data_IF_254788813711
#
_entry.id   IF_254788813711
#
_cell.length_a   1.000
_cell.length_b   1.000
_cell.length_c   1.000
_cell.angle_alpha   90.00
_cell.angle_beta   90.00
_cell.angle_gamma   90.00
#
_symmetry.space_group_name_H-M   'P 1'
#
loop_
_entity.id
_entity.type
_entity.pdbx_description
1 polymer ?
#
# COMPACT_ATOMS: atom_id res chain seq x y z
N UNK A 1 30.51 -5.51 -30.54
CA UNK A 1 29.24 -5.00 -30.36
C UNK A 1 29.22 -4.37 -28.77
N UNK A 2 28.45 -3.28 -29.03
CA UNK A 2 27.80 -2.54 -27.65
C UNK A 2 27.15 -3.34 -26.91
N UNK A 3 27.56 -3.43 -25.65
CA UNK A 3 26.65 -4.09 -24.76
C UNK A 3 25.33 -3.86 -24.59
N UNK A 4 24.79 -2.41 -24.56
CA UNK A 4 23.71 -1.96 -24.27
C UNK A 4 23.59 -0.26 -24.99
N UNK A 5 22.48 -0.05 -24.80
CA UNK A 5 22.76 1.17 -26.06
C UNK A 5 23.09 2.72 -25.51
N UNK A 6 22.49 2.25 -23.67
CA UNK A 6 22.57 3.49 -22.81
C UNK A 6 23.34 2.85 -21.52
N UNK A 7 23.42 3.50 -20.77
CA UNK A 7 24.31 3.43 -19.49
C UNK A 7 23.68 4.71 -18.29
N UNK A 8 22.36 4.06 -17.66
CA UNK A 8 21.80 4.54 -16.78
C UNK A 8 22.62 4.10 -15.31
N UNK A 9 22.53 5.23 -14.36
CA UNK A 9 22.86 5.46 -13.47
C UNK A 9 21.87 4.35 -12.29
N UNK A 10 20.76 4.58 -12.65
CA UNK A 10 19.60 4.06 -11.58
C UNK A 10 18.69 3.47 -12.78
N UNK A 11 18.22 2.32 -13.47
CA UNK A 11 17.20 1.77 -14.19
C UNK A 11 16.27 1.08 -13.01
N UNK A 12 15.18 1.41 -13.23
CA UNK A 12 13.93 1.29 -12.15
C UNK A 12 12.88 0.05 -13.20
N UNK A 13 12.44 -0.67 -12.83
CA UNK A 13 11.42 -1.64 -13.65
C UNK A 13 10.11 -1.26 -12.88
N UNK A 14 9.12 -0.51 -12.92
CA UNK A 14 7.60 -0.31 -12.62
C UNK A 14 7.57 1.47 -12.25
N UNK A 15 6.77 1.50 -13.00
CA UNK A 15 6.40 3.29 -13.09
C UNK A 15 5.35 3.39 -12.15
N UNK A 16 5.01 2.79 -11.09
CA UNK A 16 3.64 2.81 -10.22
C UNK A 16 4.32 3.96 -8.80
N UNK A 17 3.24 4.25 -7.70
CA UNK A 17 3.95 5.15 -6.26
C UNK A 17 5.15 5.24 -5.88
N UNK A 18 5.97 3.46 -5.95
CA UNK A 18 7.38 3.06 -5.49
C UNK A 18 8.09 3.31 -5.99
N UNK A 19 7.81 3.29 -7.47
CA UNK A 19 9.27 3.24 -8.38
C UNK A 19 9.22 4.83 -9.49
N UNK A 20 7.99 5.67 -9.40
CA UNK A 20 8.15 7.08 -9.84
C UNK A 20 8.73 7.62 -8.19
N UNK A 21 8.14 7.34 -7.33
CA UNK A 21 8.79 8.24 -6.36
C UNK A 21 10.49 7.83 -5.97
N UNK A 22 11.01 6.74 -5.86
CA UNK A 22 12.40 6.20 -6.11
C UNK A 22 12.72 7.08 -7.33
N UNK A 23 12.29 7.55 -8.56
CA UNK A 23 13.38 8.12 -9.65
C UNK A 23 13.07 9.74 -9.16
N UNK A 24 12.24 10.06 -8.33
CA UNK A 24 11.73 11.67 -8.19
C UNK A 24 12.60 11.92 -6.68
N UNK A 25 13.06 10.94 -6.13
CA UNK A 25 14.02 10.96 -5.13
C UNK A 25 15.29 11.02 -5.47
N UNK A 26 16.03 10.06 -6.34
CA UNK A 26 17.05 9.83 -6.67
C UNK A 26 17.65 10.96 -7.25
N UNK A 27 16.62 11.72 -8.54
CA UNK A 27 16.78 13.34 -8.67
C UNK A 27 16.89 14.31 -8.01
N UNK A 28 16.03 14.15 -6.87
CA UNK A 28 16.24 15.10 -6.03
C UNK A 28 17.72 15.36 -5.15
N UNK A 29 18.00 13.93 -5.02
CA UNK A 29 19.34 13.93 -4.16
C UNK A 29 20.11 14.20 -4.78
N UNK A 30 20.47 13.88 -6.07
CA UNK A 30 21.57 14.17 -7.38
C UNK A 30 21.06 14.51 -8.59
N UNK A 31 20.75 15.92 -9.04
CA UNK A 31 20.11 16.01 -9.98
C UNK A 31 21.02 15.15 -11.55
N UNK A 32 22.44 15.19 -11.29
CA UNK A 32 23.22 14.98 -12.55
C UNK A 32 22.90 13.38 -12.98
N UNK A 33 22.33 12.49 -11.84
CA UNK A 33 21.95 10.72 -11.90
C UNK A 33 21.33 10.92 -13.19
N UNK A 34 21.54 9.91 -14.34
CA UNK A 34 20.97 9.17 -15.21
C UNK A 34 19.78 8.25 -14.70
N UNK A 35 19.05 8.79 -14.79
CA UNK A 35 17.21 7.97 -14.02
C UNK A 35 16.73 7.63 -14.98
N UNK A 36 16.66 6.04 -15.39
CA UNK A 36 15.58 5.34 -16.63
C UNK A 36 14.60 4.61 -15.72
N UNK A 37 13.28 4.86 -16.19
CA UNK A 37 12.27 4.19 -15.55
C UNK A 37 10.87 3.50 -16.62
N UNK A 38 11.09 2.11 -16.21
CA UNK A 38 10.87 1.58 -17.29
C UNK A 38 9.26 0.80 -16.47
N UNK A 39 7.89 1.15 -17.67
CA UNK A 39 6.45 0.36 -17.07
C UNK A 39 6.35 -0.14 -18.47
N UNK A 40 5.07 -1.42 -18.40
CA UNK A 40 4.46 -2.14 -19.31
C UNK A 40 3.40 -1.66 -20.22
N UNK A 41 2.58 -0.95 -19.11
CA UNK A 41 1.56 0.12 -19.55
C UNK A 41 1.96 1.71 -19.73
N UNK A 42 1.11 1.90 -20.46
CA UNK A 42 0.88 3.44 -20.80
C UNK A 42 0.41 3.88 -19.79
N UNK A 43 0.58 5.06 -19.70
CA UNK A 43 -0.23 6.00 -18.49
C UNK A 43 -1.50 7.43 -19.30
N UNK A 44 -2.42 7.58 -18.75
CA UNK A 44 -2.65 7.12 -17.26
C UNK A 44 -3.69 5.75 -17.64
N UNK A 45 -3.20 4.99 -16.01
CA UNK A 45 -3.37 3.67 -16.22
C UNK A 45 -4.19 3.16 -15.04
N UNK A 46 -5.36 2.25 -15.12
CA UNK A 46 -6.17 1.62 -13.88
C UNK A 46 -4.91 1.05 -12.88
N UNK A 47 -5.04 0.47 -11.64
CA UNK A 47 -4.41 -0.69 -10.97
C UNK A 47 -5.69 -0.80 -9.81
N UNK A 48 -6.01 -1.96 -9.55
CA UNK A 48 -6.82 -2.43 -8.37
C UNK A 48 -6.19 -2.00 -6.82
N UNK A 49 -7.03 -1.09 -6.14
CA UNK A 49 -6.57 -0.60 -4.90
C UNK A 49 -7.85 -0.26 -4.48
N UNK A 50 -7.69 0.32 -3.11
CA UNK A 50 -8.90 0.89 -2.26
C UNK A 50 -8.97 2.84 -2.90
N UNK A 51 -7.67 3.14 -3.10
CA UNK A 51 -7.90 3.95 -3.66
C UNK A 51 -7.50 5.03 -2.64
N UNK A 52 -7.55 4.98 -1.09
CA UNK A 52 -7.29 5.70 -0.27
C UNK A 52 -6.23 6.01 0.18
N UNK A 53 -5.32 7.08 0.29
CA UNK A 53 -3.95 7.98 1.05
C UNK A 53 -3.94 8.69 1.82
N UNK A 54 -3.24 7.83 2.69
CA UNK A 54 -3.02 8.30 4.33
C UNK A 54 -1.82 9.49 4.22
N UNK A 55 -2.15 10.08 5.78
CA UNK A 55 -0.62 10.74 6.14
C UNK A 55 0.34 10.47 5.62
N UNK A 56 0.92 9.18 5.18
CA UNK A 56 2.18 8.45 5.28
C UNK A 56 1.95 9.06 3.62
N UNK A 57 1.60 9.35 2.76
CA UNK A 57 1.96 9.43 1.13
C UNK A 57 1.66 10.83 1.35
N UNK A 58 0.92 11.67 1.88
CA UNK A 58 0.85 12.96 2.53
C UNK A 58 2.57 13.59 2.27
N UNK A 59 3.30 13.33 3.33
CA UNK A 59 4.55 13.47 3.91
C UNK A 59 5.77 13.16 3.05
N UNK A 60 5.27 11.94 2.28
CA UNK A 60 6.42 11.05 1.20
C UNK A 60 6.39 12.61 0.37
N UNK A 61 5.03 12.84 0.14
CA UNK A 61 4.75 13.82 -0.92
C UNK A 61 6.04 15.42 -0.93
N UNK A 62 5.44 15.56 0.58
CA UNK A 62 5.69 16.81 1.02
C UNK A 62 7.46 16.66 1.47
N UNK A 63 7.80 15.85 1.12
CA UNK A 63 9.34 15.91 1.05
C UNK A 63 10.56 16.71 0.29
N UNK A 64 9.50 16.45 -1.24
CA UNK A 64 9.72 17.00 -2.20
C UNK A 64 9.24 18.12 -2.67
N UNK A 65 8.06 18.58 -1.47
CA UNK A 65 7.44 19.85 -2.47
C UNK A 65 6.18 19.68 -3.18
N UNK A 66 5.86 18.06 -3.49
CA UNK A 66 4.78 17.63 -4.59
C UNK A 66 3.82 17.70 -3.95
N UNK A 67 3.31 18.31 -3.15
CA UNK A 67 1.85 17.83 -2.31
C UNK A 67 0.68 18.41 -3.25
N UNK A 68 1.31 19.59 -4.04
CA UNK A 68 0.21 20.00 -4.98
C UNK A 68 -0.31 19.33 -5.60
N UNK A 69 -0.23 18.13 -5.77
CA UNK A 69 -0.92 17.12 -6.73
C UNK A 69 -2.29 16.39 -6.35
N UNK A 70 -1.90 17.18 -4.64
CA UNK A 70 -3.79 16.67 -4.14
C UNK A 70 -4.49 18.03 -3.93
N UNK A 71 -4.36 18.97 -4.40
CA UNK A 71 -4.92 20.12 -4.43
C UNK A 71 -6.24 19.74 -4.90
N UNK A 72 -7.24 20.66 -4.60
CA UNK A 72 -9.00 20.64 -4.74
C UNK A 72 -9.15 18.71 -4.67
N UNK A 73 -8.65 17.76 -4.18
CA UNK A 73 -9.59 16.50 -3.57
C UNK A 73 -10.08 17.12 -2.67
N UNK A 74 -11.30 15.63 -2.71
CA UNK A 74 -12.03 16.36 -1.43
C UNK A 74 -11.49 15.33 -0.06
N UNK A 75 -11.07 15.84 1.24
CA UNK A 75 -10.98 15.01 2.44
C UNK A 75 -11.89 14.38 2.96
N UNK A 76 -11.88 13.32 3.08
CA UNK A 76 -12.31 12.55 4.18
C UNK A 76 -12.59 12.92 5.82
N UNK A 77 -13.08 13.12 6.41
CA UNK A 77 -13.33 13.58 7.42
C UNK A 77 -13.76 12.67 9.03
N UNK A 78 -14.08 11.46 8.04
CA UNK A 78 -14.53 10.41 9.35
C UNK A 78 -14.35 8.75 8.72
N UNK A 79 -14.21 8.08 9.95
CA UNK A 79 -14.24 6.77 9.74
C UNK A 79 -14.97 5.91 9.95
N UNK A 80 -16.09 4.59 9.91
CA UNK A 80 -16.93 4.02 10.29
C UNK A 80 -16.09 2.22 10.24
N UNK A 81 -16.42 1.48 11.35
CA UNK A 81 -15.98 0.81 11.64
C UNK A 81 -17.31 -0.54 11.52
N UNK A 82 -17.46 -1.56 11.13
CA UNK A 82 -18.87 -2.45 11.37
C UNK A 82 -18.10 -3.64 11.13
N UNK A 83 -18.89 -4.55 12.24
CA UNK A 83 -18.34 -5.56 12.77
C UNK A 83 -19.44 -6.73 12.73
N UNK A 84 -19.33 -8.02 13.17
CA UNK A 84 -20.46 -9.16 13.79
C UNK A 84 -21.47 -8.37 14.19
N UNK A 85 -22.36 -8.95 14.16
CA UNK A 85 -23.95 -8.32 14.24
C UNK A 85 -24.47 -6.88 14.54
N UNK A 86 -23.90 -6.27 12.80
CA UNK A 86 -24.24 -5.13 12.29
C UNK A 86 -23.06 -3.68 13.55
N UNK A 87 -22.59 -4.15 14.60
CA UNK A 87 -22.26 -3.08 15.66
C UNK A 87 -21.37 -2.09 14.81
N UNK A 88 -21.68 -1.22 14.26
CA UNK A 88 -21.12 0.02 14.00
C UNK A 88 -20.43 1.19 14.82
N UNK A 89 -19.17 1.37 14.79
CA UNK A 89 -18.55 2.33 15.48
C UNK A 89 -18.44 3.59 14.04
N UNK A 90 -18.76 4.93 14.52
CA UNK A 90 -17.93 6.01 13.75
C UNK A 90 -17.43 6.78 14.46
N UNK A 91 -15.97 6.92 13.91
CA UNK A 91 -14.98 8.00 14.52
C UNK A 91 -14.74 8.72 13.77
N UNK A 92 -14.61 10.12 14.13
CA UNK A 92 -14.32 11.77 13.06
C UNK A 92 -12.91 11.13 13.00
N UNK A 93 -12.24 11.52 12.14
CA UNK A 93 -10.75 11.35 12.07
C UNK A 93 -9.96 12.31 12.40
N UNK A 94 -9.16 12.17 13.87
CA UNK A 94 -9.22 13.35 15.15
C UNK A 94 -8.65 14.55 14.58
N UNK A 95 -9.07 15.61 15.06
CA UNK A 95 -8.30 16.97 14.70
C UNK A 95 -7.16 16.22 15.46
N UNK A 96 -5.79 15.78 14.78
CA UNK A 96 -4.50 16.00 15.67
C UNK A 96 -4.58 17.21 15.66
N UNK A 97 -3.43 17.15 16.94
CA UNK A 97 -2.93 18.49 17.16
C UNK A 97 -2.40 19.14 16.09
N UNK A 98 -2.14 19.17 15.02
CA UNK A 98 -1.33 19.16 14.04
C UNK A 98 -2.88 19.31 12.80
N UNK A 99 -3.64 20.06 12.16
CA UNK A 99 -4.67 19.54 11.34
C UNK A 99 -3.98 19.40 10.00
N UNK A 100 -3.01 19.23 9.28
CA UNK A 100 -2.37 18.83 8.26
C UNK A 100 -1.55 17.55 8.24
N UNK A 101 -1.38 16.81 9.29
CA UNK A 101 -1.45 15.36 9.36
C UNK A 101 -1.92 14.19 9.27
N UNK A 102 -3.19 14.48 9.91
CA UNK A 102 -4.54 13.65 9.81
C UNK A 102 -5.40 13.56 8.33
N UNK A 103 -4.82 14.17 7.36
CA UNK A 103 -5.36 14.49 6.41
C UNK A 103 -6.01 12.90 5.30
N UNK A 104 -6.93 12.10 4.85
CA UNK A 104 -6.96 11.31 4.33
C UNK A 104 -7.86 11.43 2.81
N UNK A 105 -7.34 11.16 1.88
CA UNK A 105 -8.05 11.43 0.54
C UNK A 105 -8.21 10.40 0.07
N UNK A 106 -9.38 10.27 -0.92
CA UNK A 106 -9.89 8.91 -2.05
C UNK A 106 -9.51 9.10 -3.42
N UNK A 107 -8.42 8.89 -4.07
CA UNK A 107 -7.94 9.55 -5.37
C UNK A 107 -8.02 8.09 -6.30
N UNK A 108 -8.59 7.90 -7.21
CA UNK A 108 -8.45 6.52 -8.24
C UNK A 108 -7.05 6.77 -8.79
N UNK A 109 -6.89 5.15 -8.63
CA UNK A 109 -5.03 5.31 -9.14
C UNK A 109 -4.78 5.59 -10.43
N UNK A 110 -5.65 5.68 -11.38
CA UNK A 110 -5.41 5.94 -12.48
C UNK A 110 -4.87 7.57 -12.37
N UNK A 111 -5.44 8.26 -11.75
CA UNK A 111 -4.89 9.72 -11.62
C UNK A 111 -3.51 10.25 -10.54
N UNK A 112 -4.18 9.16 -9.06
CA UNK A 112 -2.63 9.44 -8.74
C UNK A 112 -1.31 8.70 -9.40
N UNK A 113 -1.24 7.80 -9.72
CA UNK A 113 -0.28 7.21 -10.35
C UNK A 113 0.25 7.66 -11.42
N UNK A 114 -0.63 8.61 -12.37
CA UNK A 114 -0.18 9.59 -12.95
C UNK A 114 0.53 10.67 -12.76
N UNK A 115 0.01 11.45 -11.97
CA UNK A 115 0.28 12.74 -11.27
C UNK A 115 1.75 12.58 -10.82
N UNK A 116 1.98 11.24 -10.23
CA UNK A 116 3.20 11.00 -9.60
C UNK A 116 3.90 10.66 -10.30
N UNK A 117 3.74 9.78 -11.51
CA UNK A 117 4.45 9.52 -12.74
C UNK A 117 5.47 10.86 -13.87
N UNK A 118 4.05 11.87 -13.36
CA UNK A 118 4.51 13.04 -14.37
C UNK A 118 5.41 14.09 -13.46
N UNK A 119 5.12 14.01 -12.13
CA UNK A 119 6.54 14.21 -11.27
C UNK A 119 7.91 13.63 -11.57
N UNK A 120 7.71 12.43 -11.74
CA UNK A 120 9.50 12.34 -12.12
C UNK A 120 9.60 12.36 -14.05
N UNK A 121 9.15 12.80 -14.75
CA UNK A 121 9.14 13.18 -15.95
C UNK A 121 9.54 14.81 -16.22
N UNK A 122 9.01 15.64 -15.03
CA UNK A 122 9.00 17.22 -14.68
C UNK A 122 10.87 17.02 -14.61
N UNK A 123 11.59 15.83 -14.16
CA UNK A 123 12.59 15.96 -13.42
C UNK A 123 13.86 15.68 -14.21
N UNK A 124 13.80 15.15 -15.62
CA UNK A 124 14.96 14.43 -16.25
C UNK A 124 14.77 12.98 -16.63
N UNK A 125 13.93 12.34 -16.31
CA UNK A 125 13.52 10.79 -15.41
C UNK A 125 13.60 10.65 -17.33
N UNK A 126 14.19 9.38 -18.06
CA UNK A 126 13.90 8.71 -18.77
C UNK A 126 13.08 7.89 -18.73
N UNK A 127 11.63 7.59 -19.26
CA UNK A 127 10.45 7.36 -19.22
C UNK A 127 10.39 6.33 -20.27
N UNK A 128 10.32 5.09 -20.26
CA UNK A 128 10.00 4.08 -21.23
C UNK A 128 8.52 3.29 -20.72
N UNK A 129 7.33 3.96 -21.36
CA UNK A 129 6.03 3.61 -21.30
C UNK A 129 5.88 2.27 -22.54
N UNK A 130 4.65 1.33 -21.97
CA UNK A 130 4.88 0.29 -22.52
C UNK A 130 5.71 -0.79 -22.37
N UNK A 131 7.36 -0.70 -22.12
CA UNK A 131 7.93 -1.68 -21.92
C UNK A 131 7.89 -2.53 -21.24
N UNK A 132 7.69 -3.62 -21.19
CA UNK A 132 8.21 -4.74 -20.29
C UNK A 132 9.27 -5.35 -20.37
N UNK A 133 9.60 -5.68 -18.64
CA UNK A 133 11.03 -6.04 -18.45
C UNK A 133 11.13 -7.83 -18.73
N UNK A 134 12.12 -7.62 -19.30
CA UNK A 134 12.53 -9.24 -20.04
C UNK A 134 13.41 -10.10 -18.95
N UNK A 135 14.93 -9.56 -18.76
CA UNK A 135 15.42 -10.34 -17.88
C UNK A 135 16.64 -9.09 -18.02
N UNK A 136 17.91 -9.51 -16.75
CA UNK A 136 18.77 -9.05 -16.48
C UNK A 136 20.26 -9.96 -16.40
N UNK A 137 21.52 -9.73 -16.96
CA UNK A 137 22.49 -10.22 -16.62
C UNK A 137 23.64 -9.02 -16.26
N UNK A 138 24.58 -9.67 -15.83
CA UNK A 138 25.80 -8.87 -15.31
C UNK A 138 26.95 -9.02 -15.92
N UNK A 139 27.77 -7.92 -16.10
CA UNK A 139 28.63 -7.84 -16.94
C UNK A 139 29.81 -8.32 -16.84
N UNK A 140 31.17 -8.63 -17.51
CA UNK A 140 32.20 -8.40 -17.36
C UNK A 140 32.76 -7.08 -16.28
N UNK A 141 32.38 -6.22 -16.37
CA UNK A 141 32.61 -4.68 -15.58
C UNK A 141 31.63 -4.60 -14.40
N UNK A 142 30.89 -5.73 -13.71
CA UNK A 142 29.92 -5.83 -12.86
C UNK A 142 28.78 -4.68 -13.11
N UNK A 143 28.60 -4.35 -14.08
CA UNK A 143 27.42 -3.59 -14.64
C UNK A 143 26.06 -4.74 -14.65
N UNK A 144 25.11 -4.30 -14.71
CA UNK A 144 23.94 -4.99 -15.07
C UNK A 144 22.95 -4.44 -16.76
N UNK A 145 23.29 -5.53 -17.59
CA UNK A 145 22.54 -5.32 -18.99
C UNK A 145 21.40 -6.02 -18.59
N UNK A 146 19.60 -4.90 -19.07
CA UNK A 146 18.96 -5.23 -18.70
C UNK A 146 18.40 -5.50 -19.89
N UNK A 147 17.41 -6.32 -20.21
CA UNK A 147 16.55 -6.53 -21.50
C UNK A 147 14.94 -5.92 -21.31
N UNK A 148 14.56 -4.99 -22.04
CA UNK A 148 13.75 -4.82 -22.25
C UNK A 148 12.73 -4.67 -23.34
N UNK A 149 10.92 -5.19 -23.52
CA UNK A 149 11.08 -5.29 -24.60
C UNK A 149 9.32 -4.44 -25.00
N UNK A 150 9.40 -3.64 -26.21
CA UNK A 150 7.81 -3.54 -26.42
C UNK A 150 7.86 -4.09 -28.02
N UNK A 151 6.46 -4.53 -28.00
CA UNK A 151 6.11 -5.74 -29.02
C UNK A 151 6.79 -6.71 -29.25
N UNK A 152 7.60 -6.95 -30.26
CA UNK A 152 8.83 -7.67 -30.71
C UNK A 152 10.15 -7.16 -30.60
N UNK A 153 10.44 -6.17 -30.11
CA UNK A 153 11.64 -5.14 -30.30
C UNK A 153 12.07 -5.10 -29.02
N UNK A 154 13.23 -5.69 -28.54
CA UNK A 154 13.59 -5.90 -27.62
C UNK A 154 14.75 -4.70 -27.59
N UNK A 155 15.32 -4.34 -26.65
CA UNK A 155 16.30 -3.16 -26.40
C UNK A 155 17.22 -3.30 -25.11
N UNK A 156 18.38 -3.46 -24.93
CA UNK A 156 19.20 -3.42 -23.80
C UNK A 156 19.91 -2.05 -23.29
N UNK A 157 19.60 -1.97 -22.19
CA UNK A 157 19.91 -0.94 -21.54
C UNK A 157 20.96 -1.29 -20.38
N UNK A 158 21.73 -0.54 -19.93
CA UNK A 158 23.13 -0.57 -19.40
C UNK A 158 22.18 -0.02 -17.81
N UNK A 159 22.83 -0.44 -16.60
CA UNK A 159 22.32 -0.14 -15.29
C UNK A 159 23.52 -0.03 -13.86
N UNK A 160 24.19 0.92 -13.48
CA UNK A 160 24.84 0.61 -12.23
C UNK A 160 24.24 -0.23 -11.40
N UNK A 161 22.46 0.66 -10.94
CA UNK A 161 21.71 0.09 -9.87
C UNK A 161 20.45 -0.62 -10.95
N UNK A 162 20.10 -1.64 -10.50
CA UNK A 162 18.62 -1.90 -10.67
C UNK A 162 17.85 -2.54 -9.38
N UNK A 163 16.63 -1.37 -10.23
CA UNK A 163 15.28 -1.65 -8.80
C UNK A 163 14.26 -1.99 -9.64
N UNK A 164 13.87 -3.13 -8.50
CA UNK A 164 12.74 -4.07 -9.23
C UNK A 164 11.45 -3.14 -8.09
N UNK A 165 10.47 -2.27 -8.95
CA UNK A 165 9.13 -2.02 -8.48
C UNK A 165 7.93 -2.42 -9.54
N UNK A 166 7.99 -3.40 -10.03
CA UNK A 166 7.38 -3.99 -10.45
C UNK A 166 5.89 -5.05 -10.26
N UNK A 167 5.92 -4.72 -8.82
CA UNK A 167 4.64 -4.79 -7.94
C UNK A 167 4.36 -6.06 -7.69
N UNK A 168 3.24 -7.06 -7.14
CA UNK A 168 3.38 -8.36 -6.45
C UNK A 168 3.86 -9.75 -7.31
N UNK A 169 3.57 -9.28 -8.81
CA UNK A 169 4.13 -10.36 -9.39
C UNK A 169 5.61 -10.14 -10.12
N UNK A 170 6.67 -9.65 -9.39
CA UNK A 170 7.61 -9.09 -9.95
C UNK A 170 8.58 -9.89 -10.71
N UNK A 171 8.77 -9.69 -11.96
CA UNK A 171 9.55 -10.37 -12.77
C UNK A 171 11.12 -10.07 -12.09
N UNK A 172 11.92 -9.08 -11.82
CA UNK A 172 12.75 -8.62 -11.45
C UNK A 172 12.75 -10.21 -9.87
N UNK A 173 12.08 -9.81 -9.03
CA UNK A 173 12.42 -10.61 -8.11
C UNK A 173 12.43 -12.13 -8.32
N UNK A 174 11.56 -12.75 -9.29
CA UNK A 174 11.48 -14.03 -9.90
C UNK A 174 13.17 -14.08 -10.00
N UNK A 175 13.40 -13.35 -11.01
CA UNK A 175 15.01 -13.97 -11.68
C UNK A 175 16.19 -13.77 -10.30
N UNK A 176 16.19 -13.14 -9.45
CA UNK A 176 16.72 -13.19 -8.36
C UNK A 176 16.60 -14.49 -7.48
N UNK A 177 15.55 -15.72 -7.86
CA UNK A 177 15.04 -16.71 -7.54
C UNK A 177 14.59 -16.18 -5.95
N UNK A 178 14.00 -15.31 -5.81
CA UNK A 178 13.90 -14.78 -4.62
C UNK A 178 12.20 -15.47 -4.46
N UNK A 179 11.83 -16.46 -3.79
CA UNK A 179 10.78 -17.13 -3.26
C UNK A 179 9.36 -15.77 -3.02
N UNK A 180 8.39 -16.17 -3.10
CA UNK A 180 6.91 -15.68 -2.87
C UNK A 180 7.19 -15.81 -1.12
N UNK A 181 6.34 -14.94 -0.27
CA UNK A 181 5.45 -15.54 0.95
C UNK A 181 4.61 -16.50 0.57
N UNK A 182 4.55 -17.32 1.94
CA UNK A 182 3.56 -18.00 1.37
C UNK A 182 2.38 -17.49 1.84
N UNK A 183 0.91 -18.46 1.36
CA UNK A 183 -0.08 -17.91 1.52
C UNK A 183 -0.79 -16.89 2.45
N UNK A 184 -0.05 -17.46 4.07
CA UNK A 184 -0.46 -17.06 5.36
C UNK A 184 -0.28 -16.06 4.96
N UNK A 185 0.91 -15.59 4.55
CA UNK A 185 1.05 -13.71 4.05
C UNK A 185 1.00 -13.01 3.19
N UNK A 186 0.00 -13.08 2.55
CA UNK A 186 -0.80 -13.02 1.60
C UNK A 186 -2.44 -12.60 1.78
N UNK A 187 -3.18 -11.47 0.98
CA UNK A 187 -4.45 -11.90 0.83
C UNK A 187 -4.74 -11.26 -1.14
N UNK A 188 -5.98 -12.21 -1.25
CA UNK A 188 -6.38 -11.89 -2.46
C UNK A 188 -7.47 -10.32 -2.34
N UNK A 189 -7.78 -9.57 -3.00
CA UNK A 189 -8.77 -8.74 -3.29
C UNK A 189 -9.65 -8.27 -4.11
N UNK A 190 -10.27 -7.93 -4.48
CA UNK A 190 -11.12 -7.64 -5.39
C UNK A 190 -12.01 -5.98 -5.13
N UNK A 191 -12.00 -5.66 -6.25
CA UNK A 191 -11.90 -3.82 -6.20
C UNK A 191 -13.22 -3.71 -7.20
N UNK A 192 -14.35 -2.96 -7.18
CA UNK A 192 -14.57 -2.61 -8.29
C UNK A 192 -15.35 -0.73 -7.96
N UNK A 193 -15.70 -0.16 -9.04
CA UNK A 193 -16.24 1.13 -8.74
C UNK A 193 -17.44 1.06 -9.00
N UNK A 194 -18.45 1.92 -8.10
CA UNK A 194 -20.06 1.88 -8.58
C UNK A 194 -20.32 3.75 -8.27
N UNK A 195 -21.46 3.95 -8.81
CA UNK A 195 -22.10 5.52 -8.70
C UNK A 195 -22.84 5.20 -7.57
N UNK A 196 -23.06 6.08 -6.49
CA UNK A 196 -23.84 6.24 -5.40
C UNK A 196 -24.17 7.15 -4.81
N UNK A 197 -25.43 8.33 -5.61
CA UNK A 197 -25.50 9.19 -5.52
C UNK A 197 -26.22 9.85 -4.05
N UNK A 198 -26.65 8.77 -2.79
CA UNK A 198 -26.87 8.97 -1.61
C UNK A 198 -25.85 8.66 -0.71
N UNK A 199 -24.77 8.01 -0.92
CA UNK A 199 -24.03 8.02 -0.05
C UNK A 199 -23.82 8.90 1.08
N UNK A 200 -22.97 9.76 0.43
CA UNK A 200 -22.98 11.02 1.41
C UNK A 200 -24.04 11.63 2.53
N UNK A 201 -24.72 11.23 1.89
CA UNK A 201 -26.36 11.66 2.91
C UNK A 201 -26.63 10.56 4.02
N UNK A 202 -26.27 9.07 3.67
CA UNK A 202 -26.32 8.02 4.44
C UNK A 202 -25.58 7.98 5.47
N UNK A 203 -24.05 8.32 4.98
CA UNK A 203 -23.03 8.47 6.08
C UNK A 203 -23.00 10.16 7.39
N UNK A 204 -24.20 10.74 6.37
CA UNK A 204 -23.61 12.40 6.57
C UNK A 204 -22.61 13.44 6.02
N UNK A 205 -21.50 12.77 6.11
CA UNK A 205 -20.32 12.55 5.26
C UNK A 205 -19.55 12.30 4.81
N UNK A 206 -18.50 12.66 4.01
CA UNK A 206 -17.04 12.01 3.60
C UNK A 206 -16.85 10.94 4.36
N UNK A 207 -17.19 10.12 4.21
CA UNK A 207 -16.43 8.93 5.52
C UNK A 207 -15.89 7.74 5.10
N UNK A 208 -14.91 7.47 5.21
CA UNK A 208 -14.07 5.59 5.18
C UNK A 208 -15.02 4.45 5.25
N UNK A 209 -15.97 3.42 4.92
CA UNK A 209 -16.70 2.50 5.36
C UNK A 209 -15.80 1.34 5.08
N UNK A 210 -15.63 0.68 6.72
CA UNK A 210 -14.71 -0.73 6.71
C UNK A 210 -15.81 -1.35 7.36
N UNK A 211 -15.32 -2.65 7.09
CA UNK A 211 -16.34 -3.79 7.50
C UNK A 211 -15.79 -4.86 7.99
N UNK A 212 -15.87 -5.72 8.93
CA UNK A 212 -14.66 -6.65 9.18
C UNK A 212 -15.40 -7.84 9.74
N UNK A 213 -14.97 -9.28 9.35
CA UNK A 213 -16.31 -9.91 9.66
C UNK A 213 -17.68 -10.08 9.51
N UNK A 214 -18.14 -9.47 8.35
CA UNK A 214 -19.82 -9.25 7.66
C UNK A 214 -19.70 -9.96 6.52
N UNK A 215 -19.43 -9.34 5.66
CA UNK A 215 -19.50 -9.86 4.52
C UNK A 215 -19.08 -11.19 4.05
N UNK A 216 -17.75 -11.44 4.37
CA UNK A 216 -16.68 -12.20 4.49
C UNK A 216 -16.16 -12.83 6.04
N UNK A 217 -16.25 -13.74 6.46
CA UNK A 217 -15.45 -14.56 7.58
C UNK A 217 -13.66 -14.49 7.32
N UNK A 218 -13.13 -13.83 8.24
CA UNK A 218 -12.05 -13.54 8.57
C UNK A 218 -11.65 -12.57 7.52
N UNK A 219 -12.33 -11.77 6.38
CA UNK A 219 -11.81 -10.78 5.39
C UNK A 219 -12.41 -8.79 6.25
N UNK A 220 -11.70 -8.50 5.41
CA UNK A 220 -12.48 -7.41 5.73
C UNK A 220 -13.45 -6.69 3.91
N UNK A 221 -14.28 -5.65 4.34
CA UNK A 221 -14.71 -5.17 3.17
C UNK A 221 -14.44 -3.27 3.37
N UNK A 222 -14.50 -2.84 2.23
CA UNK A 222 -14.89 -1.40 2.13
C UNK A 222 -15.25 -0.53 1.23
N UNK A 223 -15.79 0.45 1.77
CA UNK A 223 -16.76 1.75 0.41
C UNK A 223 -16.04 2.74 0.90
N UNK A 224 -15.08 3.55 -0.15
CA UNK A 224 -14.65 4.85 0.17
C UNK A 224 -15.11 5.59 -1.06
N UNK A 225 -15.51 6.56 -0.54
CA UNK A 225 -16.35 8.02 -1.23
C UNK A 225 -14.71 8.43 -2.29
N UNK A 226 -15.13 8.69 -3.17
CA UNK A 226 -13.91 9.46 -4.62
C UNK A 226 -14.81 10.96 -4.64
N UNK A 227 -14.15 11.19 -5.71
CA UNK A 227 -14.94 12.63 -6.72
C UNK A 227 -16.48 12.18 -6.92
N UNK A 228 -17.01 13.42 -6.61
CA UNK A 228 -18.83 13.48 -7.04
C UNK A 228 -19.67 12.05 -6.39
N UNK A 229 -20.13 11.15 -7.10
CA UNK A 229 -21.16 10.10 -6.86
C UNK A 229 -20.01 8.45 -6.80
N UNK A 230 -18.81 8.93 -7.36
CA UNK A 230 -18.05 7.69 -7.38
C UNK A 230 -17.26 7.34 -6.33
N UNK A 231 -17.59 5.39 -5.75
CA UNK A 231 -17.69 5.00 -5.01
C UNK A 231 -16.93 3.94 -5.39
N UNK A 232 -15.38 3.84 -4.36
CA UNK A 232 -14.71 2.53 -4.62
C UNK A 232 -15.10 1.84 -3.81
N UNK A 233 -15.50 0.46 -4.25
CA UNK A 233 -15.67 -0.81 -2.96
C UNK A 233 -15.04 -1.95 -3.23
N UNK A 234 -15.07 -2.77 -2.30
CA UNK A 234 -14.18 -3.86 -2.46
C UNK A 234 -14.07 -4.94 -1.50
N UNK A 235 -13.44 -5.74 -1.27
CA UNK A 235 -13.32 -6.95 -0.27
C UNK A 235 -12.39 -7.80 -0.54
N UNK A 236 -11.48 -7.92 0.88
CA UNK A 236 -10.14 -8.82 0.97
C UNK A 236 -10.61 -10.02 2.01
N UNK A 237 -9.68 -10.69 1.50
CA UNK A 237 -9.45 -11.97 2.38
C UNK A 237 -7.95 -12.64 2.21
N UNK A 238 -8.13 -13.01 3.34
CA UNK A 238 -6.46 -14.19 3.56
C UNK A 238 -6.42 -15.46 2.55
N UNK A 239 -5.21 -15.15 1.95
CA UNK A 239 -5.06 -15.97 0.77
C UNK A 239 -5.30 -17.63 1.19
N UNK A 240 -4.86 -17.86 2.31
CA UNK A 240 -4.86 -19.07 2.74
C UNK A 240 -6.12 -19.60 3.33
N UNK A 241 -7.35 -19.18 3.57
CA UNK A 241 -8.44 -18.75 3.90
C UNK A 241 -9.38 -19.13 2.65
N UNK A 242 -8.75 -18.34 1.84
CA UNK A 242 -9.69 -18.24 0.44
C UNK A 242 -9.09 -19.42 -0.45
N UNK A 243 -8.47 -20.03 -0.18
CA UNK A 243 -7.90 -21.64 -0.99
C UNK A 243 -8.67 -22.10 0.01
N UNK A 244 -8.23 -22.60 1.22
CA UNK A 244 -8.93 -23.67 1.65
C UNK A 244 -10.51 -23.61 2.19
N UNK A 245 -11.31 -22.64 2.26
CA UNK A 245 -12.40 -22.73 2.06
C UNK A 245 -13.12 -22.62 0.47
N UNK A 246 -12.62 -22.60 -0.57
CA UNK A 246 -12.63 -22.65 -1.73
C UNK A 246 -13.90 -21.19 -2.63
N UNK A 247 -13.87 -20.16 -1.63
CA UNK A 247 -14.14 -19.23 -1.48
C UNK A 247 -14.09 -18.46 -3.16
N UNK A 248 -14.72 -17.75 -3.29
CA UNK A 248 -15.33 -17.03 -4.81
C UNK A 248 -15.28 -15.76 -4.66
N UNK A 249 -14.70 -14.86 -4.98
CA UNK A 249 -14.29 -13.24 -4.64
C UNK A 249 -15.27 -12.27 -5.42
N UNK A 250 -15.90 -12.92 -6.77
CA UNK A 250 -16.89 -12.49 -6.85
C UNK A 250 -18.46 -12.42 -6.54
N UNK A 251 -18.36 -13.72 -5.96
CA UNK A 251 -19.56 -13.97 -4.73
C UNK A 251 -19.56 -12.97 -3.59
N UNK A 252 -18.41 -13.25 -2.78
CA UNK A 252 -18.03 -12.04 -1.92
C UNK A 252 -17.98 -10.74 -1.76
N UNK A 253 -17.75 -9.98 -3.41
CA UNK A 253 -18.35 -8.59 -3.38
C UNK A 253 -19.73 -8.46 -4.11
N UNK A 254 -20.18 -9.80 -4.44
CA UNK A 254 -21.83 -9.43 -4.30
C UNK A 254 -22.86 -9.69 -3.08
N UNK A 255 -22.43 -10.07 -2.12
CA UNK A 255 -22.40 -10.18 -0.37
C UNK A 255 -21.94 -8.77 -0.07
N UNK A 256 -21.22 -8.16 -0.16
CA UNK A 256 -20.91 -7.25 0.40
C UNK A 256 -21.70 -5.58 -0.46
N UNK A 257 -21.82 -6.05 -1.64
CA UNK A 257 -22.81 -4.82 -2.15
C UNK A 257 -24.48 -5.05 -1.69
N UNK A 258 -24.77 -6.58 -1.19
CA UNK A 258 -25.83 -6.76 -0.10
C UNK A 258 -26.50 -5.91 0.67
N UNK A 259 -25.13 -6.42 1.67
CA UNK A 259 -24.91 -5.46 3.00
C UNK A 259 -24.86 -3.52 2.70
N UNK A 260 -24.45 -3.03 2.02
CA UNK A 260 -24.32 -1.69 1.52
C UNK A 260 -25.78 -1.53 1.13
N UNK A 261 -26.74 -2.12 0.20
CA UNK A 261 -27.97 -2.30 -0.08
C UNK A 261 -28.65 -2.05 1.17
N UNK A 262 -28.61 -2.79 2.07
CA UNK A 262 -29.39 -3.15 2.97
C UNK A 262 -28.97 -2.29 4.08
N UNK A 263 -28.12 -1.15 4.16
CA UNK A 263 -28.16 0.12 4.69
C UNK A 263 -28.75 1.19 3.92
N UNK A 264 -29.28 1.20 3.26
CA UNK A 264 -30.10 2.14 2.23
C UNK A 264 -29.00 2.98 1.21
N UNK A 265 -28.16 2.38 1.02
CA UNK A 265 -26.98 2.64 0.09
C UNK A 265 -27.17 2.74 -1.56
N UNK A 266 -27.52 3.49 -2.41
CA UNK A 266 -27.94 2.88 -3.71
C UNK A 266 -26.60 2.44 -4.48
N UNK A 267 -26.58 1.37 -4.98
CA UNK A 267 -25.01 0.96 -6.14
C UNK A 267 -25.74 1.49 -7.49
N UNK A 268 -25.44 1.74 -8.22
CA UNK A 268 -25.69 2.36 -9.66
C UNK A 268 -24.18 1.80 -10.51
N UNK A 269 -24.46 1.00 -11.93
CA UNK A 269 -23.05 1.51 -12.89
C UNK A 269 -21.88 0.66 -12.40
N UNK A 270 -22.33 -0.94 -11.93
CA UNK A 270 -20.72 -1.80 -11.52
C UNK A 270 -19.93 -1.59 -12.42
N UNK A 271 -18.77 -0.96 -12.41
CA UNK A 271 -17.26 -1.00 -13.42
C UNK A 271 -16.03 -1.21 -12.91
N UNK A 272 -15.32 -1.57 -13.95
CA UNK A 272 -13.73 -1.73 -13.49
C UNK A 272 -13.52 -3.14 -12.24
N UNK A 273 -14.41 -3.87 -12.29
CA UNK A 273 -13.60 -5.20 -10.99
C UNK A 273 -12.60 -5.77 -11.57
N UNK A 274 -11.77 -5.86 -10.45
CA UNK A 274 -10.32 -5.92 -10.61
C UNK A 274 -9.72 -6.87 -9.36
N UNK A 275 -9.18 -7.85 -9.68
CA UNK A 275 -8.70 -8.59 -8.17
C UNK A 275 -7.35 -8.54 -8.44
N UNK A 276 -6.60 -8.48 -7.01
CA UNK A 276 -5.12 -8.60 -7.00
C UNK A 276 -4.59 -8.92 -5.38
N UNK A 277 -3.53 -9.69 -5.69
CA UNK A 277 -3.18 -10.45 -4.67
C UNK A 277 -1.90 -9.50 -4.25
N UNK A 278 -2.27 -9.17 -1.94
CA UNK A 278 -1.31 -8.47 -1.56
C UNK A 278 -0.42 -8.80 -0.94
N UNK A 279 1.14 -8.63 -1.21
CA UNK A 279 1.83 -9.42 -0.68
C UNK A 279 2.36 -8.52 1.15
N UNK A 280 1.99 -8.91 1.93
CA UNK A 280 2.34 -8.47 3.35
C UNK A 280 3.56 -8.34 3.61
N UNK A 281 4.05 -7.74 4.37
CA UNK A 281 5.59 -7.07 4.88
C UNK A 281 5.78 -8.45 6.23
N UNK A 282 4.67 -8.68 6.90
CA UNK A 282 4.64 -9.80 7.88
C UNK A 282 5.52 -11.12 7.83
N UNK A 283 6.28 -11.23 6.25
CA UNK A 283 7.53 -11.97 5.83
C UNK A 283 7.87 -11.44 4.60
N UNK A 284 9.20 -10.69 4.57
CA UNK A 284 9.39 -9.91 3.53
C UNK A 284 10.39 -11.21 2.81
N UNK A 285 10.42 -11.33 1.78
CA UNK A 285 11.61 -11.94 0.88
C UNK A 285 12.94 -11.49 1.81
N UNK A 286 14.08 -12.51 1.82
CA UNK A 286 15.05 -12.20 1.82
C UNK A 286 15.95 -13.26 0.78
N UNK A 287 16.86 -12.26 0.40
CA UNK A 287 18.00 -12.57 -0.71
C UNK A 287 18.95 -11.76 -0.25
N UNK A 288 20.43 -12.69 -0.79
CA UNK A 288 21.69 -12.41 -0.86
C UNK A 288 22.15 -11.33 -1.84
N UNK A 289 22.44 -10.14 -1.68
CA UNK A 289 22.33 -9.27 -2.43
C UNK A 289 24.21 -9.06 -2.85
N UNK A 290 24.65 -9.68 -3.75
CA UNK A 290 25.89 -9.67 -4.34
C UNK A 290 26.10 -8.62 -5.40
N UNK A 291 24.75 -8.38 -6.38
CA UNK A 291 24.54 -7.92 -7.49
C UNK A 291 24.08 -6.65 -7.05
N UNK A 292 24.09 -5.37 -7.35
CA UNK A 292 23.28 -3.72 -7.64
C UNK A 292 22.10 -4.02 -7.86
N UNK A 293 20.95 -4.72 -7.25
CA UNK A 293 19.47 -4.83 -7.39
C UNK A 293 18.76 -4.91 -5.75
N UNK A 294 17.85 -3.99 -5.59
CA UNK A 294 16.98 -3.54 -5.13
C UNK A 294 15.82 -4.19 -4.80
N UNK A 295 14.84 -4.51 -4.42
CA UNK A 295 13.35 -4.22 -4.36
C UNK A 295 12.53 -3.45 -3.60
N UNK A 296 11.65 -2.99 -3.86
CA UNK A 296 10.24 -2.04 -3.60
C UNK A 296 8.86 -2.21 -3.40
N UNK A 297 8.46 -1.78 -2.66
CA UNK A 297 7.12 -1.76 -2.86
C UNK A 297 6.57 -3.38 -3.07
N UNK A 298 5.75 -3.52 -3.56
CA UNK A 298 5.15 -5.16 -3.80
C UNK A 298 5.60 -6.02 -3.91
N UNK A 299 6.52 -5.37 -4.71
CA UNK A 299 8.08 -6.41 -5.13
C UNK A 299 8.46 -7.12 -4.41
N UNK A 300 8.87 -6.24 -3.08
CA UNK A 300 9.59 -6.53 -1.98
C UNK A 300 8.78 -7.20 -0.61
N UNK A 301 7.60 -7.30 -0.71
CA UNK A 301 6.13 -7.04 0.00
C UNK A 301 6.05 -6.41 1.11
N UNK A 302 5.73 -5.46 0.92
CA UNK A 302 6.08 -4.10 1.60
C UNK A 302 4.55 -3.62 2.17
N UNK A 303 3.12 -4.74 1.78
CA UNK A 303 1.95 -4.12 2.19
C UNK A 303 2.11 -4.29 3.75
N UNK A 304 1.20 -3.38 4.35
CA UNK A 304 0.86 -3.62 5.38
C UNK A 304 -0.16 -4.67 5.62
N UNK A 305 0.18 -5.47 6.77
CA UNK A 305 -0.70 -6.49 7.16
C UNK A 305 -2.49 -6.40 7.36
N UNK A 306 -2.58 -5.22 7.88
CA UNK A 306 -3.51 -5.23 8.79
C UNK A 306 -4.59 -4.13 7.49
N UNK A 307 -4.39 -3.34 7.23
CA UNK A 307 -4.53 -2.36 6.69
C UNK A 307 -4.63 -2.44 4.56
N UNK A 308 -3.95 -3.39 4.21
CA UNK A 308 -3.18 -3.35 2.92
C UNK A 308 -3.08 -2.48 2.47
N UNK A 309 -2.63 -1.60 3.18
CA UNK A 309 -1.62 0.01 2.21
C UNK A 309 -0.44 -0.53 2.35
N UNK A 310 -0.33 -0.31 0.93
CA UNK A 310 1.09 -0.16 0.18
C UNK A 310 1.76 0.99 -0.37
N UNK A 311 1.24 1.66 -0.47
CA UNK A 311 1.51 3.16 -1.55
C UNK A 311 2.68 3.98 -0.75
N UNK A 312 2.08 3.76 0.57
CA UNK A 312 2.95 5.03 1.74
C UNK A 312 4.52 4.18 1.58
N UNK A 313 4.61 2.81 2.12
CA UNK A 313 5.88 1.59 2.50
C UNK A 313 6.53 2.40 1.12
N UNK A 314 5.83 1.51 0.18
CA UNK A 314 6.92 1.34 -1.51
C UNK A 314 7.46 2.87 -1.87
N UNK A 315 6.93 4.04 -1.43
CA UNK A 315 7.37 5.52 -1.68
C UNK A 315 8.35 5.73 -0.25
N UNK A 316 8.29 5.49 0.53
CA UNK A 316 9.44 5.30 1.82
C UNK A 316 10.21 4.65 1.36
N UNK A 317 10.25 3.59 0.80
CA UNK A 317 11.39 2.65 0.77
C UNK A 317 11.99 3.01 -0.97
N UNK A 318 11.80 3.39 -1.88
CA UNK A 318 12.32 4.06 -3.07
C UNK A 318 13.08 5.67 -2.05
N UNK A 319 12.94 6.16 -1.38
CA UNK A 319 13.21 7.20 -0.45
C UNK A 319 14.32 6.52 -0.07
N UNK A 320 14.00 5.92 1.08
CA UNK A 320 15.68 5.23 1.76
C UNK A 320 16.76 4.32 1.03
N UNK A 321 15.98 3.69 -0.28
CA UNK A 321 16.91 3.45 -1.23
C UNK A 321 17.94 4.51 -1.74
N UNK A 322 17.31 5.50 -2.44
CA UNK A 322 17.92 6.63 -3.16
C UNK A 322 18.81 7.23 -2.17
N UNK A 323 18.24 7.57 -0.98
CA UNK A 323 19.30 8.21 0.39
C UNK A 323 20.22 7.43 0.82
N UNK A 324 20.19 6.20 0.50
CA UNK A 324 21.68 5.29 0.95
C UNK A 324 22.92 4.84 -0.16
N UNK A 325 22.25 5.06 -1.39
CA UNK A 325 22.90 4.73 -2.67
C UNK A 325 22.91 5.84 -3.55
N UNK A 326 22.49 7.35 -3.30
CA UNK A 326 22.82 8.09 -4.16
C UNK A 326 24.22 8.51 -4.61
N UNK A 327 24.95 8.88 -3.52
CA UNK A 327 26.37 9.52 -3.75
C UNK A 327 27.39 8.16 -3.93
N UNK A 328 26.82 6.90 -4.10
CA UNK A 328 27.49 5.82 -3.78
C UNK A 328 27.84 4.96 -5.48
N UNK A 329 26.74 5.77 -6.30
CA UNK A 329 26.86 5.12 -7.75
C UNK A 329 27.90 4.53 -8.31
N UNK A 330 28.99 5.44 -8.20
CA UNK A 330 30.21 4.53 -8.78
C UNK A 330 31.03 4.28 -7.70
N UNK A 331 30.88 3.80 -6.91
CA UNK A 331 31.73 3.53 -5.71
C UNK A 331 31.27 1.88 -5.24
N UNK A 332 32.19 1.19 -5.35
CA UNK A 332 32.82 -0.34 -4.60
C UNK A 332 31.61 -1.01 -3.51
N UNK A 333 31.29 0.40 -2.85
CA UNK A 333 30.56 0.17 -1.71
C UNK A 333 28.72 0.40 -2.52
N UNK A 334 28.54 0.42 -3.14
CA UNK A 334 27.07 0.40 -3.72
C UNK A 334 26.24 -0.51 -2.82
N UNK A 335 26.53 -1.49 -3.67
CA UNK A 335 25.85 -2.74 -2.19
C UNK A 335 25.99 -3.13 -1.23
N UNK A 336 27.08 -2.34 -0.44
CA UNK A 336 26.68 -2.29 1.07
C UNK A 336 25.53 -0.59 1.36
N UNK A 337 25.24 0.16 0.37
CA UNK A 337 24.58 1.27 0.32
C UNK A 337 23.01 0.60 0.62
N UNK A 338 22.45 -0.52 -0.86
CA UNK A 338 22.04 -1.10 -0.71
C UNK A 338 21.26 -2.18 0.51
N UNK A 339 21.90 -2.89 1.32
CA UNK A 339 22.17 -3.35 2.33
C UNK A 339 21.75 -2.02 3.53
N UNK A 340 22.31 -1.32 3.91
CA UNK A 340 21.99 -0.40 4.46
C UNK A 340 20.82 0.27 4.06
N UNK A 341 20.30 0.75 3.31
CA UNK A 341 18.58 0.75 3.03
C UNK A 341 17.31 -0.21 3.59
N UNK A 342 17.69 -1.92 3.31
CA UNK A 342 17.35 -2.62 4.21
C UNK A 342 17.32 -2.59 5.27
N UNK A 343 18.22 -2.38 6.15
CA UNK A 343 18.21 -2.20 7.81
C UNK A 343 17.59 -0.65 7.70
N UNK A 344 17.94 0.02 7.14
CA UNK A 344 17.15 1.57 7.88
C UNK A 344 15.10 1.27 7.20
N UNK A 345 15.08 0.36 6.28
CA UNK A 345 13.65 0.31 6.22
C UNK A 345 13.06 -0.70 7.47
N UNK A 346 13.95 -1.63 7.58
CA UNK A 346 13.87 -2.82 8.64
C UNK A 346 13.74 -2.31 9.94
N UNK A 347 14.32 -1.51 10.22
CA UNK A 347 14.66 -0.77 11.32
C UNK A 347 12.72 0.53 12.03
N UNK A 348 12.96 1.12 10.85
CA UNK A 348 11.74 1.99 11.26
C UNK A 348 10.69 0.89 10.82
N UNK A 349 10.50 0.49 10.15
CA UNK A 349 8.92 0.09 10.37
C UNK A 349 8.54 -1.76 10.73
N UNK A 350 9.89 -2.54 11.61
CA UNK A 350 9.80 -3.84 11.59
C UNK A 350 8.55 -4.15 12.90
N UNK A 351 9.22 -2.83 13.60
CA UNK A 351 7.71 -3.07 15.16
C UNK A 351 6.35 -2.69 14.58
N UNK A 352 6.08 -1.63 13.92
CA UNK A 352 5.01 -1.53 13.61
C UNK A 352 4.27 -2.36 12.38
N UNK A 353 4.90 -3.17 11.55
CA UNK A 353 4.56 -4.73 10.95
C UNK A 353 4.32 -5.82 11.92
N UNK A 354 4.52 -5.66 12.75
CA UNK A 354 4.52 -6.94 13.67
C UNK A 354 3.30 -6.67 14.48
N UNK A 355 3.23 -5.45 14.58
CA UNK A 355 2.26 -5.08 15.73
C UNK A 355 0.43 -5.56 14.56
N UNK A 356 0.98 -4.96 13.32
CA UNK A 356 -0.07 -4.96 12.66
C UNK A 356 -0.55 -6.40 12.09
N UNK A 357 0.54 -7.40 11.96
CA UNK A 357 0.24 -8.57 11.95
C UNK A 357 -0.18 -9.39 12.83
N UNK A 358 -0.09 -8.89 14.11
CA UNK A 358 -0.54 -9.39 15.19
C UNK A 358 -2.24 -9.35 15.57
N UNK A 359 -2.10 -7.88 15.04
CA UNK A 359 -3.72 -7.12 15.22
C UNK A 359 -4.58 -7.97 14.07
N UNK A 360 -4.44 -8.56 12.76
CA UNK A 360 -4.91 -9.03 11.78
C UNK A 360 -5.54 -10.31 12.16
N UNK A 361 -4.63 -10.75 13.04
CA UNK A 361 -4.62 -12.51 13.81
C UNK A 361 -5.56 -12.27 14.25
N UNK A 362 -5.82 -11.05 15.54
CA UNK A 362 -6.67 -11.20 16.48
C UNK A 362 -8.57 -10.76 15.57
N UNK A 363 -8.30 -9.81 14.43
CA UNK A 363 -9.63 -9.54 13.92
C UNK A 363 -9.86 -10.72 13.05
N UNK A 364 -9.14 -11.48 12.66
CA UNK A 364 -9.51 -13.06 11.94
C UNK A 364 -10.39 -13.56 12.67
N UNK A 365 -10.68 -13.29 14.34
CA UNK A 365 -11.83 -14.09 15.66
C UNK A 365 -13.49 -13.02 15.49
N UNK A 366 -14.18 -13.38 14.45
CA UNK A 366 -15.56 -12.73 14.84
C UNK A 366 -15.62 -12.34 16.54
N UNK A 367 -15.20 -13.22 17.14
CA UNK A 367 -15.54 -13.48 18.64
C UNK A 367 -14.33 -12.04 19.59
N UNK A 368 -13.41 -12.29 18.96
CA UNK A 368 -12.55 -11.22 19.10
C UNK A 368 -12.52 -9.56 17.97
N UNK A 369 -13.26 -9.52 17.26
CA UNK A 369 -13.38 -8.27 16.35
C UNK A 369 -14.64 -7.66 16.61
N UNK A 370 -15.69 -8.35 17.77
CA UNK A 370 -17.25 -8.03 18.78
C UNK A 370 -16.89 -7.41 19.68
N UNK A 371 -15.71 -7.74 20.38
CA UNK A 371 -14.76 -7.64 21.71
C UNK A 371 -14.37 -6.20 21.76
N UNK A 372 -13.93 -6.24 20.86
CA UNK A 372 -12.84 -4.72 20.35
C UNK A 372 -13.37 -3.80 20.14
N UNK A 373 -14.61 -4.12 18.97
CA UNK A 373 -15.52 -3.37 18.77
C UNK A 373 -16.39 -2.73 19.82
N UNK A 374 -16.76 -3.29 20.77
CA UNK A 374 -17.23 -3.37 21.96
C UNK A 374 -16.61 -2.04 23.00
N UNK A 375 -15.05 -2.62 23.30
CA UNK A 375 -14.35 -1.76 23.90
C UNK A 375 -14.39 -0.53 23.09
N UNK A 376 -14.07 -0.13 22.17
CA UNK A 376 -13.70 1.23 21.38
C UNK A 376 -14.85 1.57 21.04
N UNK A 377 -16.28 1.29 21.06
CA UNK A 377 -17.33 2.24 21.68
C UNK A 377 -17.43 2.77 22.80
N UNK A 378 -16.71 2.41 23.78
CA UNK A 378 -16.47 3.05 25.07
C UNK A 378 -14.89 3.77 25.49
N UNK A 379 -14.16 3.89 24.45
CA UNK A 379 -13.01 4.56 25.10
C UNK A 379 -12.05 4.68 23.63
N UNK A 380 -12.30 6.22 23.41
CA UNK A 380 -11.63 7.19 22.31
C UNK A 380 -9.92 6.43 21.92
N UNK A 381 -9.26 6.27 22.93
CA UNK A 381 -7.88 6.19 23.15
C UNK A 381 -7.72 4.78 22.50
N UNK A 382 -8.78 3.52 22.44
CA UNK A 382 -8.49 2.31 21.28
C UNK A 382 -9.17 2.72 20.43
N UNK A 383 -9.47 3.70 19.79
CA UNK A 383 -10.45 3.88 18.24
C UNK A 383 -9.27 4.80 17.98
N UNK A 384 -8.45 5.80 18.37
CA UNK A 384 -7.37 5.94 17.71
C UNK A 384 -6.48 5.28 17.52
N UNK A 385 -6.09 4.87 18.82
CA UNK A 385 -5.03 3.39 18.68
C UNK A 385 -4.91 2.73 16.80
N UNK A 386 -6.59 2.27 16.75
CA UNK A 386 -6.97 1.66 15.51
C UNK A 386 -6.67 2.08 14.01
N UNK A 387 -6.82 3.33 14.74
CA UNK A 387 -6.60 4.37 13.61
C UNK A 387 -5.68 4.63 12.96
N UNK A 388 -4.28 4.77 14.44
CA UNK A 388 -2.94 4.74 14.21
C UNK A 388 -2.69 3.90 13.62
N UNK A 389 -3.09 2.48 13.86
CA UNK A 389 -2.24 1.32 13.33
C UNK A 389 -2.88 1.01 11.70
N UNK A 390 -3.63 1.46 11.28
CA UNK A 390 -4.18 1.49 10.14
C UNK A 390 -3.57 2.38 9.00
N UNK A 391 -3.16 3.75 9.52
CA UNK A 391 -3.13 5.02 8.50
C UNK A 391 -1.38 5.92 8.92
N UNK A 392 -0.98 5.62 10.25
CA UNK A 392 0.39 5.87 10.59
C UNK A 392 1.43 4.50 10.77
N UNK A 393 2.49 4.64 11.57
CA UNK A 393 3.80 4.35 11.82
C UNK A 393 3.31 3.63 13.47
N UNK A 394 2.10 3.53 14.17
CA UNK A 394 1.86 3.17 15.61
C UNK A 394 2.60 1.43 15.81
N UNK A 395 2.74 1.17 16.86
CA UNK A 395 3.07 -0.25 16.91
C UNK A 395 2.77 -0.47 18.65
N UNK A 396 2.65 -1.68 18.86
CA UNK A 396 2.21 -2.09 20.28
C UNK A 396 3.27 -2.13 21.28
N UNK A 397 3.02 -1.37 22.07
CA UNK A 397 4.27 -1.58 22.97
C UNK A 397 3.74 -2.32 24.47
N UNK A 398 4.24 -2.72 25.18
CA UNK A 398 3.73 -3.60 26.23
C UNK A 398 3.14 -3.50 27.24
N UNK A 399 3.35 -1.83 27.01
CA UNK A 399 2.06 -1.29 28.39
C UNK A 399 0.72 -1.31 27.28
N UNK A 400 0.77 -1.08 25.96
CA UNK A 400 -0.37 -0.67 25.34
C UNK A 400 -1.13 -2.45 25.38
N UNK A 401 -0.36 -3.41 24.99
CA UNK A 401 -1.29 -4.66 24.72
C UNK A 401 -1.43 -5.28 26.37
N UNK A 402 -1.00 -4.48 27.30
CA UNK A 402 -1.52 -4.59 29.06
C UNK A 402 -2.84 -3.98 29.05
N UNK A 403 -2.78 -2.89 28.74
CA UNK A 403 -3.59 -2.31 29.00
C UNK A 403 -5.24 -2.78 27.38
N UNK A 404 -4.16 -3.23 26.33
CA UNK A 404 -5.67 -4.03 25.64
C UNK A 404 -5.95 -5.28 26.53
N UNK A 405 -5.55 -6.17 26.42
CA UNK A 405 -5.98 -7.13 27.63
C UNK A 405 -6.47 -7.24 28.93
N UNK A 406 -6.17 -5.89 29.42
CA UNK A 406 -7.08 -5.90 30.61
C UNK A 406 -8.37 -5.29 30.28
N UNK A 407 -8.42 -4.60 29.54
CA UNK A 407 -9.27 -3.87 29.10
C UNK A 407 -10.53 -5.13 28.46
N UNK A 408 -10.03 -6.29 27.81
CA UNK A 408 -10.71 -7.64 26.87
C UNK A 408 -10.92 -8.50 28.48
N UNK A 409 -10.44 -8.45 29.29
CA UNK A 409 -10.72 -9.51 30.47
C UNK A 409 -12.21 -8.41 31.34
N UNK A 410 -12.23 -7.37 31.10
CA UNK A 410 -12.93 -6.28 31.91
C UNK A 410 -14.56 -6.80 31.43
N UNK A 411 -15.58 -7.17 32.95
CA UNK A 411 -17.01 -7.05 31.99
C UNK A 411 -17.25 -5.76 31.57
N UNK A 412 -18.30 -5.82 30.48
CA UNK A 412 -18.43 -5.07 29.45
C UNK A 412 -19.24 -3.72 30.48
N UNK A 413 -20.05 -4.31 31.88
CA UNK A 413 -20.61 -3.14 32.38
C UNK A 413 -19.53 -2.48 33.34
N UNK A 414 -18.67 -3.36 33.22
CA UNK A 414 -17.18 -2.36 34.09
C UNK A 414 -16.77 -0.97 33.09
N UNK A 415 -16.46 -1.25 31.80
CA UNK A 415 -16.26 -0.91 30.56
C UNK A 415 -16.64 0.42 30.52
N UNK A 416 -18.23 0.16 30.43
CA UNK A 416 -19.17 1.48 30.68
C UNK A 416 -19.62 2.50 31.80
N UNK A 417 -18.72 1.91 32.75
CA UNK A 417 -18.27 2.77 34.31
C UNK A 417 -17.32 3.67 33.80
N UNK A 418 -16.10 2.86 33.08
CA UNK A 418 -14.73 3.72 33.07
C UNK A 418 -15.02 4.48 31.99
N UNK A 419 -15.55 4.43 31.23
CA UNK A 419 -15.93 5.65 30.31
C UNK A 419 -16.35 6.87 30.32
N UNK A 420 -17.53 7.26 31.33
CA UNK A 420 -17.45 8.36 31.93
C UNK A 420 -17.04 9.17 33.29
N UNK A 421 -16.09 8.80 33.47
CA UNK A 421 -14.77 9.47 34.08
C UNK A 421 -13.91 10.14 33.11
#
# INVERSE_FOLDING_TARGET
MEKYTTLYDVLIIGAGPSGSNAAISYKNLNPNLKVGLIDKSIFPRDKSCGDAIGPGVISALKRFNNQHILDNEPQVVSTTLYGPENIGIQNYIPEVKNKEDSIVYVIPRIDLDNRILNLAKGLDVDVFEGYSFVSFEKDSDNKLVVEIKNGDNITKLGAKILVGADGANSRVRKQLNVNTNSDWHKAIAIRAYIDSPNYLEIFKERTLMFEINVSAEKGYAWAFPSKGNLLNIGIGVPLNIFKKEKLDINVLLQDFITQLTNRGVVVENIRDEKSYLLPFASSRPKFKNDINVALIGDASSMINPMSGEGIFYGMEAGYLLAKNTYNLIDSPDLTKGIADYEKAFSKRFRKHYLSCALARLLLQSPFMTKRLLKVASNDQNTIDFVVELLFDEAYLTFGEVMKIVYKFLLPSKVLMLLSKN
#
